data_IF_845276784401
#
_entry.id   IF_845276784401
#
_cell.length_a   1.000
_cell.length_b   1.000
_cell.length_c   1.000
_cell.angle_alpha   90.00
_cell.angle_beta   90.00
_cell.angle_gamma   90.00
#
_symmetry.space_group_name_H-M   'P 1'
#
loop_
_entity.id
_entity.type
_entity.pdbx_description
1 polymer ?
#
# COMPACT_ATOMS: atom_id res chain seq x y z
N UNK A 1 12.16 -14.15 -1.78
CA UNK A 1 11.16 -13.78 -2.88
C UNK A 1 10.87 -12.76 -4.10
N UNK A 2 11.46 -11.89 -3.32
CA UNK A 2 11.46 -10.54 -3.92
C UNK A 2 12.88 -10.87 -5.40
N UNK A 3 13.77 -10.85 -4.85
CA UNK A 3 14.70 -11.45 -6.31
C UNK A 3 14.42 -12.24 -6.96
N UNK A 4 13.62 -13.61 -6.82
CA UNK A 4 12.84 -14.33 -7.57
C UNK A 4 11.72 -13.46 -8.61
N UNK A 5 10.93 -12.74 -7.99
CA UNK A 5 10.18 -11.97 -8.70
C UNK A 5 10.67 -10.67 -9.54
N UNK A 6 11.91 -9.92 -9.31
CA UNK A 6 12.43 -9.62 -10.14
C UNK A 6 13.56 -10.06 -11.90
N UNK A 7 13.82 -11.39 -11.41
CA UNK A 7 14.10 -12.56 -12.77
C UNK A 7 13.15 -13.25 -13.39
N UNK A 8 11.91 -13.55 -13.00
CA UNK A 8 11.19 -14.08 -13.65
C UNK A 8 10.28 -12.92 -14.25
N UNK A 9 9.74 -13.62 -15.73
CA UNK A 9 8.90 -13.21 -17.16
C UNK A 9 7.76 -12.56 -16.25
N UNK A 10 6.54 -11.81 -17.30
CA UNK A 10 5.78 -10.70 -16.57
C UNK A 10 4.57 -12.15 -16.37
N UNK A 11 4.16 -13.00 -16.70
CA UNK A 11 3.65 -14.37 -16.53
C UNK A 11 3.43 -14.80 -14.94
N UNK A 12 4.87 -15.03 -14.51
CA UNK A 12 4.91 -15.45 -13.17
C UNK A 12 4.74 -14.43 -12.60
N UNK A 13 5.35 -13.22 -13.18
CA UNK A 13 4.57 -11.89 -11.83
C UNK A 13 3.22 -11.64 -11.54
N UNK A 14 2.47 -12.15 -12.98
CA UNK A 14 0.84 -11.82 -12.38
C UNK A 14 0.66 -13.13 -11.36
N UNK A 15 1.18 -14.59 -11.57
CA UNK A 15 0.71 -15.34 -10.58
C UNK A 15 1.15 -14.90 -9.25
N UNK A 16 2.18 -14.83 -8.98
CA UNK A 16 3.26 -14.05 -7.62
C UNK A 16 2.04 -13.17 -7.44
N UNK A 17 1.89 -12.30 -7.92
CA UNK A 17 1.14 -10.92 -7.28
C UNK A 17 -0.58 -11.21 -6.96
N UNK A 18 -1.12 -12.21 -7.64
CA UNK A 18 -2.14 -13.23 -7.17
C UNK A 18 -2.03 -13.63 -6.09
N UNK A 19 -1.08 -14.68 -5.75
CA UNK A 19 -1.34 -15.75 -4.23
C UNK A 19 -0.58 -14.69 -2.94
N UNK A 20 0.12 -13.72 -3.39
CA UNK A 20 0.20 -12.72 -2.36
C UNK A 20 -1.01 -12.56 -1.15
N UNK A 21 -1.73 -12.20 -1.42
CA UNK A 21 -3.24 -12.28 -0.39
C UNK A 21 -3.51 -13.01 1.07
N UNK A 22 -3.46 -14.15 0.96
CA UNK A 22 -3.43 -14.35 2.02
C UNK A 22 -2.18 -14.84 2.73
N UNK A 23 -1.01 -14.87 1.90
CA UNK A 23 0.25 -14.65 2.98
C UNK A 23 0.58 -13.83 3.24
N UNK A 24 0.47 -12.65 2.85
CA UNK A 24 1.00 -11.64 3.36
C UNK A 24 -0.09 -10.69 4.61
N UNK A 25 -1.52 -11.62 4.37
CA UNK A 25 -2.29 -10.95 5.82
C UNK A 25 -2.15 -11.60 6.70
N UNK A 26 -1.46 -13.03 6.82
CA UNK A 26 -1.14 -14.17 7.92
C UNK A 26 0.04 -13.26 8.55
N UNK A 27 1.04 -13.03 7.72
CA UNK A 27 1.97 -11.71 8.24
C UNK A 27 1.70 -11.04 9.07
N UNK A 28 0.66 -10.07 8.47
CA UNK A 28 0.49 -8.35 9.09
C UNK A 28 1.50 -7.58 8.79
N UNK A 29 0.83 -6.36 9.13
CA UNK A 29 1.63 -5.18 9.11
C UNK A 29 3.23 -4.95 9.92
N UNK A 30 2.82 -6.04 11.17
CA UNK A 30 3.91 -6.15 12.57
C UNK A 30 5.45 -6.70 11.76
N UNK A 31 5.30 -7.70 10.75
CA UNK A 31 6.26 -8.78 10.12
C UNK A 31 7.53 -7.71 9.75
N UNK A 32 8.35 -8.28 10.29
CA UNK A 32 10.52 -7.33 10.77
C UNK A 32 10.55 -7.70 8.94
N UNK A 33 9.93 -8.91 8.94
CA UNK A 33 10.72 -9.31 7.35
C UNK A 33 9.67 -8.43 5.91
N UNK A 34 8.63 -8.37 6.25
CA UNK A 34 7.90 -7.24 5.56
C UNK A 34 8.37 -5.82 5.66
N UNK A 35 8.61 -5.54 6.44
CA UNK A 35 9.24 -3.83 6.99
C UNK A 35 10.53 -3.77 6.21
N UNK A 36 11.71 -5.11 6.79
CA UNK A 36 12.85 -4.82 5.93
C UNK A 36 12.52 -4.96 4.48
N UNK A 37 11.84 -5.58 3.73
CA UNK A 37 11.96 -5.75 2.66
C UNK A 37 10.63 -4.57 1.76
N UNK A 38 10.34 -3.67 2.54
CA UNK A 38 9.61 -2.74 1.89
C UNK A 38 10.89 -1.61 2.27
N UNK A 39 11.97 -1.64 3.14
CA UNK A 39 12.98 -0.49 3.25
C UNK A 39 14.51 -0.97 2.29
N UNK A 40 14.18 -2.38 1.91
CA UNK A 40 15.45 -2.81 1.06
C UNK A 40 14.76 -3.80 -0.20
N UNK A 41 13.87 -2.70 -0.54
CA UNK A 41 13.74 -3.18 -2.04
C UNK A 41 13.99 -3.27 -3.00
N UNK A 42 14.06 -4.50 -3.66
CA UNK A 42 15.28 -4.59 -4.68
C UNK A 42 14.43 -3.59 -6.55
N UNK A 43 15.60 -3.64 -7.20
CA UNK A 43 15.28 -2.67 -8.18
C UNK A 43 14.25 -3.25 -9.00
N UNK A 44 13.02 -2.68 -9.77
CA UNK A 44 12.35 -4.24 -10.43
C UNK A 44 10.97 -4.53 -9.56
N UNK A 45 11.27 -4.94 -8.60
CA UNK A 45 10.16 -5.18 -7.34
C UNK A 45 8.99 -4.13 -6.60
N UNK A 46 9.11 -2.79 -7.31
CA UNK A 46 8.19 -1.96 -7.04
C UNK A 46 6.56 -2.36 -6.97
N UNK A 47 5.94 -2.84 -7.92
CA UNK A 47 4.74 -3.48 -8.00
C UNK A 47 4.16 -4.28 -6.95
N UNK A 48 5.79 -5.27 -6.38
CA UNK A 48 5.67 -6.23 -5.42
C UNK A 48 5.27 -5.37 -4.34
N UNK A 49 5.75 -4.41 -3.56
CA UNK A 49 5.55 -3.96 -2.80
C UNK A 49 4.54 -3.42 -2.45
N UNK A 50 4.30 -2.56 -4.04
CA UNK A 50 2.73 -1.70 -4.05
C UNK A 50 1.61 -2.71 -3.58
N UNK A 51 1.41 -3.72 -4.38
CA UNK A 51 0.44 -4.91 -4.05
C UNK A 51 0.78 -5.66 -2.05
N UNK A 52 1.65 -5.90 -2.26
CA UNK A 52 1.92 -5.74 -0.03
C UNK A 52 1.30 -5.12 0.66
N UNK A 53 1.63 -3.87 0.20
CA UNK A 53 1.68 -2.58 1.40
C UNK A 53 -0.20 -2.36 0.74
N UNK A 54 -0.92 -2.39 -0.77
CA UNK A 54 -2.17 -2.35 -0.30
C UNK A 54 -3.01 -3.78 0.61
N UNK A 55 -2.87 -4.63 0.27
CA UNK A 55 -3.16 -6.13 1.05
C UNK A 55 -3.21 -5.31 2.40
N UNK A 56 -2.05 -5.16 3.13
CA UNK A 56 -1.68 -5.03 4.41
C UNK A 56 -2.76 -3.53 4.87
N UNK A 57 -2.91 -2.68 3.71
CA UNK A 57 -3.88 -1.52 4.71
C UNK A 57 -4.78 -1.47 4.07
N UNK A 58 -5.78 -2.13 3.56
CA UNK A 58 -7.13 -2.61 2.63
C UNK A 58 -8.38 -2.67 4.10
N UNK A 59 -7.78 -2.95 5.37
CA UNK A 59 -8.88 -3.16 6.35
C UNK A 59 -8.64 -2.94 7.55
N UNK A 60 -7.63 -1.85 7.52
CA UNK A 60 -6.84 -1.21 8.79
C UNK A 60 -6.12 -0.40 8.33
N UNK A 61 -6.19 0.70 9.20
CA UNK A 61 -4.62 1.98 9.33
C UNK A 61 -3.49 1.49 9.14
N UNK A 62 -2.85 2.27 8.21
CA UNK A 62 -1.21 1.53 8.44
C UNK A 62 -0.30 1.99 9.64
N UNK A 63 0.42 1.05 9.92
CA UNK A 63 1.09 1.28 11.09
C UNK A 63 2.15 2.49 11.05
N UNK A 64 2.39 3.23 12.23
CA UNK A 64 3.48 4.07 11.96
C UNK A 64 4.47 3.93 11.61
N UNK A 65 5.26 2.60 11.90
CA UNK A 65 6.29 1.77 10.94
C UNK A 65 6.35 1.79 9.54
N UNK A 66 5.30 0.92 9.34
CA UNK A 66 4.79 1.08 7.69
C UNK A 66 4.80 2.07 7.05
N UNK A 67 4.48 3.05 7.69
CA UNK A 67 3.94 4.64 7.08
C UNK A 67 5.76 5.46 6.79
N UNK A 68 6.59 5.06 7.71
CA UNK A 68 7.48 5.71 7.59
C UNK A 68 8.85 4.97 6.73
N UNK A 69 8.58 3.59 6.63
CA UNK A 69 9.15 2.65 5.85
C UNK A 69 8.70 3.14 4.24
N UNK A 70 7.76 3.33 4.06
CA UNK A 70 7.00 3.41 2.48
C UNK A 70 7.27 4.89 2.38
N UNK A 71 7.23 6.02 3.09
CA UNK A 71 8.08 7.27 2.77
C UNK A 71 9.36 7.38 2.25
N UNK A 72 10.08 6.59 3.18
CA UNK A 72 11.60 6.60 2.69
C UNK A 72 11.74 6.32 1.44
N UNK A 73 11.01 5.38 1.18
CA UNK A 73 11.36 4.31 -0.44
C UNK A 73 10.64 4.90 -0.94
N UNK A 74 9.44 5.71 -1.48
CA UNK A 74 8.91 7.15 -2.01
C UNK A 74 9.93 8.28 -2.79
N UNK A 75 10.74 8.81 -1.33
CA UNK A 75 11.50 9.50 -1.66
C UNK A 75 12.76 9.22 -2.35
N UNK A 76 13.36 7.99 -2.02
CA UNK A 76 14.52 7.54 -2.08
C UNK A 76 14.61 6.60 -3.65
N UNK A 77 13.77 6.37 -4.15
CA UNK A 77 12.98 5.17 -5.37
C UNK A 77 11.88 5.76 -6.40
N UNK A 78 10.58 5.73 -5.72
CA UNK A 78 9.64 5.75 -6.21
C UNK A 78 8.65 6.50 -6.84
N UNK A 79 9.21 7.30 -7.83
CA UNK A 79 8.46 8.49 -8.40
C UNK A 79 6.81 8.84 -8.35
N UNK A 80 6.43 7.48 -8.98
CA UNK A 80 4.52 7.29 -8.76
C UNK A 80 4.00 7.97 -7.37
N UNK A 81 3.40 8.62 -7.59
CA UNK A 81 2.47 9.06 -6.32
C UNK A 81 1.65 8.12 -5.55
N UNK A 82 1.01 7.32 -6.89
CA UNK A 82 0.00 6.39 -6.08
C UNK A 82 0.51 5.51 -5.22
N UNK A 83 1.95 5.51 -5.34
CA UNK A 83 2.55 4.68 -4.26
C UNK A 83 2.08 4.72 -2.56
N UNK A 84 1.75 5.73 -2.50
CA UNK A 84 1.33 6.60 -1.14
C UNK A 84 -0.27 6.91 -0.75
N UNK A 85 -0.83 6.35 -2.08
CA UNK A 85 -2.20 5.57 -2.00
C UNK A 85 -2.71 4.92 -0.39
N UNK A 86 -2.18 3.95 -0.31
CA UNK A 86 -2.13 2.76 0.76
C UNK A 86 -2.01 3.66 2.30
N UNK A 87 -1.05 4.25 1.96
CA UNK A 87 -0.30 4.84 3.82
C UNK A 87 -1.04 6.10 4.07
N UNK A 88 -2.15 6.62 2.94
CA UNK A 88 -2.50 8.25 3.21
C UNK A 88 -3.06 8.68 4.69
N UNK A 89 -3.97 7.69 5.12
CA UNK A 89 -4.04 7.81 5.84
C UNK A 89 -3.04 8.25 7.20
N UNK A 90 -2.01 7.54 7.52
CA UNK A 90 -1.12 7.63 8.35
C UNK A 90 -0.07 8.62 8.03
N UNK A 91 -0.05 9.62 6.79
CA UNK A 91 0.73 10.72 6.68
C UNK A 91 0.27 11.95 7.25
N UNK A 92 1.02 12.76 7.80
CA UNK A 92 0.81 14.00 8.41
C UNK A 92 0.26 14.96 7.72
N UNK A 93 -0.37 16.40 8.38
CA UNK A 93 -1.03 17.12 7.35
C UNK A 93 0.14 17.71 6.04
N UNK A 94 1.13 17.94 6.60
CA UNK A 94 1.97 18.88 5.74
C UNK A 94 2.31 17.82 4.51
N UNK A 95 2.89 16.69 4.81
CA UNK A 95 2.95 15.29 4.06
C UNK A 95 1.69 15.31 2.92
N UNK A 96 0.61 15.39 3.49
CA UNK A 96 -0.55 15.43 2.55
C UNK A 96 -1.04 16.56 1.39
N UNK A 97 -0.86 17.63 2.07
CA UNK A 97 -0.63 19.04 1.50
C UNK A 97 0.00 18.96 0.33
N UNK A 98 1.81 18.57 0.53
CA UNK A 98 2.92 18.33 -0.08
C UNK A 98 2.14 17.31 -1.34
N UNK A 99 1.43 16.34 -1.09
CA UNK A 99 1.41 15.58 -2.35
C UNK A 99 -0.20 15.69 -2.85
N UNK A 100 -0.72 16.21 -2.00
CA UNK A 100 -2.60 16.25 -2.89
C UNK A 100 -2.13 17.12 -4.33
N UNK A 101 -1.89 17.77 -4.80
CA UNK A 101 -1.65 18.54 -6.20
C UNK A 101 -1.36 17.65 -7.11
N UNK A 102 -0.48 16.44 -6.79
CA UNK A 102 -0.03 15.26 -7.72
C UNK A 102 -1.00 13.79 -8.00
N UNK A 103 -1.86 14.28 -6.36
CA UNK A 103 -3.08 13.01 -6.23
C UNK A 103 -3.90 13.54 -7.12
N UNK A 104 -4.39 14.92 -7.25
CA UNK A 104 -5.60 15.24 -8.24
C UNK A 104 -5.50 15.22 -9.42
N UNK A 105 -4.40 15.36 -9.85
CA UNK A 105 -3.80 15.18 -11.55
C UNK A 105 -4.00 13.50 -11.76
N UNK A 106 -4.59 12.89 -10.99
CA UNK A 106 -4.48 11.44 -11.94
C UNK A 106 -6.16 10.90 -11.72
N UNK A 107 -6.21 9.81 -12.93
CA UNK A 107 -8.03 9.57 -13.18
C UNK A 107 -8.90 9.67 -12.50
N UNK A 108 -9.86 9.61 -12.86
CA UNK A 108 -11.32 10.24 -11.88
C UNK A 108 -11.52 8.96 -10.93
N UNK A 109 -11.44 7.46 -11.09
CA UNK A 109 -11.41 6.41 -10.30
C UNK A 109 -10.71 6.79 -9.26
N UNK A 110 -8.97 6.93 -9.46
CA UNK A 110 -8.11 7.23 -8.35
C UNK A 110 -8.42 8.45 -7.62
N UNK A 111 -8.77 9.27 -8.00
CA UNK A 111 -8.70 10.88 -7.15
C UNK A 111 -10.64 10.41 -6.33
N UNK A 112 -11.08 9.31 -6.85
CA UNK A 112 -12.37 9.48 -5.70
C UNK A 112 -11.13 8.38 -4.83
N UNK A 113 -10.70 7.30 -4.88
CA UNK A 113 -10.09 6.18 -3.86
C UNK A 113 -9.56 7.02 -3.11
N UNK A 114 -8.04 8.21 -3.28
CA UNK A 114 -7.92 9.31 -2.37
C UNK A 114 -8.78 10.10 -1.32
N UNK A 115 -9.64 10.49 -1.76
CA UNK A 115 -10.87 11.53 -1.06
C UNK A 115 -11.64 10.50 -0.39
N UNK A 116 -11.66 8.75 -0.77
CA UNK A 116 -12.64 7.97 0.08
C UNK A 116 -11.86 7.56 1.06
N UNK A 117 -10.17 7.43 1.21
CA UNK A 117 -9.29 7.21 2.41
C UNK A 117 -9.40 8.64 3.28
N UNK A 118 -9.18 9.94 2.23
CA UNK A 118 -8.59 10.70 3.08
C UNK A 118 -10.13 11.49 4.30
N UNK A 119 -11.31 11.05 3.83
CA UNK A 119 -12.33 11.45 4.92
C UNK A 119 -13.13 10.18 5.36
N UNK A 120 -12.24 8.91 5.06
CA UNK A 120 -12.61 7.98 6.29
C UNK A 120 -13.45 7.08 5.76
N UNK A 121 -14.29 6.55 4.64
CA UNK A 121 -14.82 6.24 4.13
C UNK A 121 -14.56 5.14 3.67
N UNK A 122 -13.31 4.53 3.78
CA UNK A 122 -12.95 2.99 3.89
C UNK A 122 -13.19 2.36 4.72
N UNK A 123 -13.03 2.80 5.77
CA UNK A 123 -13.14 2.30 7.28
C UNK A 123 -14.49 2.10 7.73
N UNK A 124 -15.25 2.80 7.37
CA UNK A 124 -16.63 2.68 8.06
C UNK A 124 -17.83 1.71 7.46
N UNK A 125 -17.30 1.29 6.45
CA UNK A 125 -18.17 -0.28 5.63
C UNK A 125 -17.91 -1.53 6.45
N UNK A 126 -16.73 -1.59 7.03
CA UNK A 126 -16.65 -2.62 7.63
C UNK A 126 -17.39 -3.31 8.69
N UNK A 127 -17.61 -2.65 9.52
CA UNK A 127 -18.35 -2.21 11.11
C UNK A 127 -19.89 -2.72 10.96
N UNK A 128 -20.42 -1.93 9.26
CA UNK A 128 -21.78 -1.70 9.42
C UNK A 128 -21.99 -3.66 8.84
N UNK A 129 -21.39 -4.28 8.61
CA UNK A 129 -21.28 -6.03 8.52
C UNK A 129 -21.70 -6.74 9.60
N UNK A 130 -20.90 -6.59 10.61
CA UNK A 130 -20.89 -6.97 11.87
C UNK A 130 -22.17 -7.21 12.37
N UNK A 131 -22.46 -5.92 12.51
CA UNK A 131 -23.95 -5.93 12.99
C UNK A 131 -25.05 -6.23 12.64
N UNK A 132 -24.78 -6.68 11.19
CA UNK A 132 -25.87 -7.70 10.50
C UNK A 132 -25.93 -9.06 10.40
N UNK A 133 -24.46 -9.76 11.08
CA UNK A 133 -24.38 -10.97 11.33
C UNK A 133 -24.48 -11.54 12.66
N UNK A 134 -25.12 -11.27 13.93
CA UNK A 134 -25.27 -11.32 14.58
C UNK A 134 -26.67 -11.23 15.44
#
# INVERSE_FOLDING_TARGET
>A
LATIYTAVNGDIKRVILRVLENPVRDMGMGSAEILKLVENCPKGAETLITRIIHILTEKAPPSRELVEKVRDLYHKRVSDVRFLIPVLTGLDKREIISVLPKLIKLSPPVVKEVFNRLLGLNCKLSERLTFLYV
#
